data_IF_111073886452
#
_entry.id   IF_111073886452
#
_cell.length_a   1.000
_cell.length_b   1.000
_cell.length_c   1.000
_cell.angle_alpha   90.00
_cell.angle_beta   90.00
_cell.angle_gamma   90.00
#
_symmetry.space_group_name_H-M   'P 1'
#
loop_
_entity.id
_entity.type
_entity.pdbx_description
1 polymer ?
#
# COMPACT_ATOMS: atom_id res chain seq x y z
N UNK A 1 -40.06 40.73 -20.69
CA UNK A 1 -38.50 40.73 -21.66
C UNK A 1 -37.75 39.36 -21.04
N UNK A 2 -37.26 39.05 -21.97
CA UNK A 2 -36.01 37.77 -22.23
C UNK A 2 -35.41 37.21 -20.99
N UNK A 3 -34.80 36.03 -21.23
CA UNK A 3 -34.88 34.68 -22.62
C UNK A 3 -34.28 33.59 -21.71
N UNK A 4 -34.87 32.21 -21.66
CA UNK A 4 -34.04 31.23 -22.03
C UNK A 4 -33.15 30.16 -20.99
N UNK A 5 -33.58 29.83 -20.11
CA UNK A 5 -34.12 27.82 -19.96
C UNK A 5 -32.70 27.37 -21.34
N UNK A 6 -32.27 26.61 -20.02
CA UNK A 6 -31.62 25.39 -20.10
C UNK A 6 -30.80 24.48 -21.39
N UNK A 7 -29.81 23.48 -20.83
CA UNK A 7 -29.57 22.61 -21.33
C UNK A 7 -28.17 22.44 -22.26
N UNK A 8 -27.14 21.46 -21.88
CA UNK A 8 -26.50 20.89 -22.57
C UNK A 8 -26.30 19.69 -22.05
N UNK A 9 -27.17 18.64 -21.51
CA UNK A 9 -26.77 16.83 -22.28
C UNK A 9 -26.24 16.88 -23.71
N UNK A 10 -24.65 16.29 -23.56
CA UNK A 10 -24.24 15.51 -24.87
C UNK A 10 -23.91 14.65 -24.94
N UNK A 11 -25.27 13.71 -25.30
CA UNK A 11 -26.12 12.41 -25.63
C UNK A 11 -25.23 12.08 -27.15
N UNK A 12 -24.85 10.84 -27.68
CA UNK A 12 -24.31 10.22 -28.72
C UNK A 12 -24.85 11.37 -30.28
N UNK A 13 -23.60 11.42 -30.43
CA UNK A 13 -24.32 10.95 -32.61
C UNK A 13 -23.17 9.56 -33.17
N UNK A 14 -23.58 8.91 -33.82
CA UNK A 14 -23.39 7.53 -34.44
C UNK A 14 -22.69 8.14 -35.44
N UNK A 15 -22.11 7.05 -36.52
CA UNK A 15 -21.14 7.41 -37.31
C UNK A 15 -21.21 6.15 -37.91
N UNK A 16 -22.01 5.48 -38.50
CA UNK A 16 -21.68 4.03 -39.53
C UNK A 16 -21.39 4.44 -40.87
N UNK A 17 -19.89 3.63 -40.99
CA UNK A 17 -19.29 3.71 -42.10
C UNK A 17 -18.81 2.66 -42.47
N UNK A 18 -19.65 2.32 -44.07
CA UNK A 18 -19.85 1.21 -44.65
C UNK A 18 -18.88 0.14 -45.15
N UNK A 19 -19.27 -1.06 -45.00
CA UNK A 19 -18.75 -2.58 -45.31
C UNK A 19 -18.13 -2.24 -46.81
N UNK A 20 -16.82 -3.13 -46.75
CA UNK A 20 -16.33 -3.77 -48.02
C UNK A 20 -14.48 -3.81 -48.15
N UNK A 21 -14.18 -4.74 -47.46
CA UNK A 21 -12.64 -5.30 -48.00
C UNK A 21 -12.53 -7.02 -47.74
N UNK A 22 -12.83 -7.74 -48.83
CA UNK A 22 -12.24 -9.22 -48.84
C UNK A 22 -11.30 -9.40 -48.47
N UNK A 23 -10.88 -10.09 -47.45
CA UNK A 23 -9.51 -10.30 -47.53
C UNK A 23 -9.51 -11.84 -47.13
N UNK A 24 -8.99 -12.87 -47.97
CA UNK A 24 -8.68 -14.39 -47.86
C UNK A 24 -8.73 -14.77 -46.86
N UNK A 25 -8.71 -16.16 -46.91
CA UNK A 25 -8.31 -17.32 -45.73
C UNK A 25 -6.84 -17.71 -46.28
N UNK A 26 -6.36 -17.64 -45.61
CA UNK A 26 -4.80 -18.61 -45.45
C UNK A 26 -3.42 -18.12 -43.91
N UNK A 27 -3.63 -18.91 -42.96
CA UNK A 27 -2.15 -18.73 -42.38
C UNK A 27 -2.38 -18.51 -41.13
N UNK A 28 -2.62 -19.85 -40.25
CA UNK A 28 -2.70 -20.15 -38.83
C UNK A 28 -0.97 -19.93 -38.15
N UNK A 29 -1.49 -19.24 -37.06
CA UNK A 29 -0.67 -19.37 -35.63
C UNK A 29 -1.62 -18.42 -34.82
N UNK A 30 -2.04 -19.10 -34.12
CA UNK A 30 -2.22 -18.48 -32.41
C UNK A 30 -1.33 -18.09 -31.71
N UNK A 31 -1.17 -17.15 -31.76
CA UNK A 31 -0.12 -16.00 -30.31
C UNK A 31 -1.06 -15.62 -29.60
N UNK A 32 -1.02 -16.72 -28.35
CA UNK A 32 -1.20 -17.22 -27.17
C UNK A 32 -1.35 -15.51 -26.55
N UNK A 33 -2.79 -14.86 -26.19
CA UNK A 33 -2.29 -13.80 -25.22
C UNK A 33 -1.68 -14.48 -23.92
N UNK A 34 -0.33 -13.87 -23.88
CA UNK A 34 0.12 -13.85 -22.62
C UNK A 34 -0.86 -12.84 -22.11
N UNK A 35 -1.48 -12.83 -21.02
CA UNK A 35 -2.39 -11.91 -20.06
C UNK A 35 -0.84 -11.42 -19.34
N UNK A 36 -0.71 -10.19 -19.45
CA UNK A 36 0.60 -9.89 -18.67
C UNK A 36 -0.60 -10.16 -17.06
N UNK A 37 -0.16 -11.26 -16.47
CA UNK A 37 -0.83 -11.22 -15.53
C UNK A 37 -0.62 -9.77 -14.24
N UNK A 38 -1.54 -8.98 -13.87
CA UNK A 38 -0.88 -7.97 -13.39
C UNK A 38 -0.83 -8.34 -12.05
N UNK A 39 0.60 -8.49 -12.31
CA UNK A 39 1.06 -8.79 -10.30
C UNK A 39 1.07 -7.09 -9.78
N UNK A 40 0.01 -6.96 -9.08
CA UNK A 40 -0.32 -6.36 -7.67
C UNK A 40 0.52 -6.65 -7.16
N UNK A 41 1.60 -5.55 -6.45
CA UNK A 41 2.13 -5.93 -5.19
C UNK A 41 1.31 -6.25 -4.20
N UNK A 42 1.31 -7.41 -4.20
CA UNK A 42 0.78 -8.33 -2.60
C UNK A 42 1.62 -8.29 -1.55
N UNK A 43 2.16 -6.98 -0.76
CA UNK A 43 2.28 -7.52 0.01
C UNK A 43 2.22 -8.79 0.66
N UNK A 44 3.32 -9.26 0.86
CA UNK A 44 3.51 -11.02 1.70
C UNK A 44 3.53 -10.91 3.13
N UNK A 45 2.58 -11.60 3.31
CA UNK A 45 2.12 -11.27 4.99
C UNK A 45 3.59 -12.15 5.37
N UNK A 46 3.67 -11.42 6.67
CA UNK A 46 4.87 -12.71 7.70
C UNK A 46 6.10 -11.49 7.49
N UNK A 47 6.48 -11.04 6.66
CA UNK A 47 7.97 -10.42 5.48
C UNK A 47 7.82 -8.92 5.96
N UNK A 48 9.26 -8.47 6.12
CA UNK A 48 9.90 -7.06 6.61
C UNK A 48 10.31 -6.56 4.90
N UNK A 49 9.38 -5.30 4.97
CA UNK A 49 9.55 -4.67 3.46
C UNK A 49 10.60 -3.38 4.11
N UNK A 50 11.33 -2.40 3.28
CA UNK A 50 11.90 -1.27 3.44
C UNK A 50 10.95 -0.21 2.31
N UNK A 51 10.34 0.55 2.79
CA UNK A 51 9.67 1.31 1.91
C UNK A 51 10.61 2.46 1.43
N UNK A 52 10.27 3.03 0.39
CA UNK A 52 10.31 4.35 -0.23
C UNK A 52 9.43 4.91 -0.31
N UNK A 53 9.99 6.77 -0.65
CA UNK A 53 8.28 7.28 -1.18
C UNK A 53 7.30 7.00 -1.96
N UNK A 54 7.91 5.91 -3.18
CA UNK A 54 7.67 5.39 -4.43
C UNK A 54 6.73 4.83 -4.25
N UNK A 55 7.29 3.63 -3.06
CA UNK A 55 6.63 2.37 -2.88
C UNK A 55 5.38 2.76 -1.54
N UNK A 56 5.55 3.24 -0.67
CA UNK A 56 4.79 3.55 0.60
C UNK A 56 3.41 3.17 0.81
N UNK A 57 2.89 4.13 -0.07
CA UNK A 57 1.38 4.06 0.02
C UNK A 57 0.80 2.73 -0.70
N UNK A 58 1.12 2.50 -1.69
CA UNK A 58 0.71 1.12 -2.23
C UNK A 58 1.23 -0.36 -1.14
N UNK A 59 2.35 -0.48 -0.79
CA UNK A 59 2.70 -0.95 0.64
C UNK A 59 1.46 -0.73 1.78
N UNK A 60 0.95 0.37 2.01
CA UNK A 60 0.10 -0.09 3.48
C UNK A 60 -1.58 0.06 2.67
N UNK A 61 -1.38 -0.03 1.39
CA UNK A 61 -2.74 -0.45 0.62
C UNK A 61 -3.28 -1.51 0.82
N UNK A 62 -2.76 -2.36 1.39
CA UNK A 62 -2.92 -4.44 2.04
C UNK A 62 -4.10 -4.41 2.39
N UNK A 63 -5.06 -5.61 2.54
CA UNK A 63 -6.51 -5.58 3.73
C UNK A 63 -6.24 -6.69 4.47
N UNK A 64 -5.02 -7.24 4.72
CA UNK A 64 -4.40 -7.54 5.69
C UNK A 64 -3.35 -6.48 7.09
N UNK A 65 -3.83 -6.75 8.64
CA UNK A 65 -2.86 -5.28 9.33
C UNK A 65 -1.20 -5.28 9.10
N UNK A 66 -1.14 -3.89 8.22
CA UNK A 66 0.32 -3.45 7.93
C UNK A 66 0.80 -2.98 9.08
N UNK A 67 2.15 -2.92 9.89
CA UNK A 67 2.35 -2.61 11.29
C UNK A 67 3.75 -1.62 10.13
N UNK A 68 3.92 -0.55 10.37
CA UNK A 68 4.13 0.51 9.90
C UNK A 68 5.38 1.10 10.70
N UNK A 69 6.96 0.89 10.73
CA UNK A 69 7.57 1.65 11.81
C UNK A 69 8.51 2.69 11.32
N UNK A 70 8.28 3.91 11.97
CA UNK A 70 8.93 5.24 11.22
C UNK A 70 10.10 5.02 12.23
N UNK A 71 11.27 5.21 11.25
CA UNK A 71 12.86 5.23 12.05
C UNK A 71 13.47 6.06 11.56
N UNK A 72 14.79 6.32 12.34
CA UNK A 72 15.99 6.50 11.26
C UNK A 72 17.62 5.94 11.91
N UNK A 73 18.46 5.85 11.28
CA UNK A 73 19.75 4.87 11.54
C UNK A 73 20.40 5.86 13.00
N UNK A 74 20.18 7.03 12.60
CA UNK A 74 20.70 7.72 13.92
C UNK A 74 19.95 7.60 14.93
N UNK A 75 19.00 6.94 15.30
CA UNK A 75 17.62 6.84 16.40
C UNK A 75 18.95 5.81 17.58
N UNK A 76 18.95 5.81 18.39
CA UNK A 76 19.34 5.00 19.65
C UNK A 76 18.04 4.35 19.78
N UNK A 77 17.10 4.66 20.37
CA UNK A 77 15.77 3.55 20.96
C UNK A 77 15.07 3.08 19.84
N UNK A 78 15.57 3.54 18.77
CA UNK A 78 14.83 2.54 17.55
C UNK A 78 15.21 1.48 17.02
N UNK A 79 16.93 1.14 17.46
CA UNK A 79 17.53 -0.11 17.30
C UNK A 79 17.16 -1.61 18.77
N UNK A 80 16.21 -0.85 19.45
CA UNK A 80 16.36 -1.71 20.47
C UNK A 80 14.67 -2.01 19.71
N UNK A 81 13.54 -1.37 19.43
CA UNK A 81 12.48 -1.31 19.20
C UNK A 81 12.23 -2.09 17.60
N UNK A 82 13.02 -2.34 16.87
CA UNK A 82 13.28 -2.86 15.69
C UNK A 82 13.29 -4.30 15.56
N UNK A 83 14.33 -5.06 16.15
CA UNK A 83 14.05 -6.36 15.96
C UNK A 83 13.13 -6.86 17.21
N UNK A 84 12.35 -6.35 18.09
CA UNK A 84 11.23 -6.75 18.47
C UNK A 84 10.16 -6.65 17.54
N UNK A 85 9.81 -6.10 16.86
CA UNK A 85 8.28 -5.83 15.74
C UNK A 85 9.08 -6.91 14.68
N UNK A 86 10.12 -7.07 14.32
CA UNK A 86 10.47 -8.03 13.59
C UNK A 86 10.37 -9.02 13.80
N UNK A 87 10.90 -9.97 14.40
CA UNK A 87 10.47 -10.83 15.67
C UNK A 87 9.09 -11.00 16.28
N UNK A 88 8.21 -10.27 16.57
CA UNK A 88 7.22 -10.23 16.57
C UNK A 88 6.11 -10.92 15.47
N UNK A 89 6.57 -10.32 14.54
CA UNK A 89 5.84 -9.77 13.16
C UNK A 89 6.25 -11.37 12.43
N UNK A 90 7.38 -11.84 12.43
CA UNK A 90 7.63 -13.37 12.25
C UNK A 90 7.27 -14.49 12.68
N UNK A 91 7.35 -13.90 13.80
CA UNK A 91 6.43 -15.12 14.69
C UNK A 91 4.75 -15.66 14.84
N UNK A 92 4.55 -13.90 14.67
CA UNK A 92 3.14 -14.12 14.50
C UNK A 92 2.39 -14.20 12.75
N UNK A 93 3.28 -14.47 11.68
CA UNK A 93 3.14 -14.44 9.67
C UNK A 93 1.66 -14.13 9.85
N UNK A 94 0.92 -13.39 10.71
CA UNK A 94 -0.30 -13.03 9.74
C UNK A 94 -0.64 -11.65 9.80
N UNK A 95 0.85 -10.64 9.66
CA UNK A 95 0.80 -9.80 9.63
C UNK A 95 2.26 -9.12 9.16
N UNK A 96 2.35 -7.87 8.31
CA UNK A 96 3.48 -7.50 7.22
C UNK A 96 4.15 -6.08 8.26
N UNK A 97 5.51 -6.11 8.21
CA UNK A 97 6.47 -4.89 9.10
C UNK A 97 6.50 -4.37 7.54
N UNK A 98 6.63 -2.71 7.60
CA UNK A 98 6.92 -1.71 6.68
C UNK A 98 7.69 -1.24 7.82
N UNK A 99 9.41 -1.02 7.09
CA UNK A 99 10.05 -0.10 7.94
C UNK A 99 10.38 1.55 7.11
N UNK A 100 10.14 2.27 7.44
CA UNK A 100 10.38 3.74 7.07
C UNK A 100 11.33 4.26 7.69
N UNK A 101 12.67 4.98 6.56
CA UNK A 101 13.27 5.98 7.33
C UNK A 101 12.67 7.00 6.62
N UNK A 102 13.02 8.10 8.12
CA UNK A 102 12.35 9.47 8.02
C UNK A 102 13.44 10.17 6.95
N UNK A 103 14.32 9.67 6.59
CA UNK A 103 15.58 10.51 6.26
C UNK A 103 15.70 10.08 4.29
N UNK A 104 14.80 8.62 4.08
CA UNK A 104 15.10 8.30 3.19
C UNK A 104 13.52 8.78 2.39
N UNK A 105 12.54 8.74 3.15
CA UNK A 105 10.94 8.85 3.46
C UNK A 105 10.32 10.42 3.56
N UNK A 106 10.68 11.38 3.08
CA UNK A 106 10.41 12.77 4.08
C UNK A 106 8.90 12.47 3.20
N UNK A 107 8.37 12.34 2.48
CA UNK A 107 6.57 12.42 2.13
C UNK A 107 6.34 11.76 2.77
N UNK A 108 6.21 10.79 2.55
CA UNK A 108 5.63 9.70 4.45
C UNK A 108 5.52 10.49 5.46
N UNK A 109 6.66 10.74 5.90
CA UNK A 109 7.30 11.38 7.34
C UNK A 109 6.13 12.55 7.42
N UNK A 110 6.14 13.28 6.55
CA UNK A 110 5.59 14.84 6.47
C UNK A 110 3.65 14.21 6.50
N UNK A 111 3.45 13.57 5.73
CA UNK A 111 1.95 13.23 5.27
C UNK A 111 1.63 12.57 6.57
N UNK A 112 2.34 11.91 7.61
CA UNK A 112 1.95 11.20 9.14
C UNK A 112 2.23 12.21 9.83
N UNK A 113 2.45 12.96 9.71
CA UNK A 113 3.49 14.12 10.83
C UNK A 113 4.20 13.76 11.54
N UNK A 114 5.13 12.71 11.59
CA UNK A 114 5.97 12.30 12.28
C UNK A 114 6.83 13.37 12.85
N UNK A 115 6.65 13.54 14.35
CA UNK A 115 7.54 14.36 15.07
C UNK A 115 8.48 14.12 15.97
N UNK A 116 8.46 12.29 16.13
CA UNK A 116 9.20 11.81 17.11
C UNK A 116 9.34 10.47 16.65
N UNK A 117 10.79 10.03 16.52
CA UNK A 117 10.76 8.51 16.31
C UNK A 117 11.22 7.75 17.48
N UNK A 118 10.51 6.97 17.51
CA UNK A 118 10.12 5.42 16.44
C UNK A 118 8.45 6.01 16.99
N UNK A 119 7.99 5.89 15.98
CA UNK A 119 6.61 6.02 16.00
C UNK A 119 6.07 4.86 15.13
N UNK A 120 4.94 3.89 15.47
CA UNK A 120 4.55 2.58 14.60
C UNK A 120 3.15 2.70 14.79
N UNK A 121 3.13 2.85 13.63
CA UNK A 121 0.97 2.48 13.23
C UNK A 121 0.85 1.23 12.37
N UNK A 122 -0.36 0.60 12.41
CA UNK A 122 -0.81 -0.34 12.03
C UNK A 122 -1.80 0.98 11.43
N UNK A 123 -2.18 -0.49 10.23
CA UNK A 123 -2.73 0.06 9.11
C UNK A 123 -3.60 -0.99 8.25
N UNK A 124 -4.95 -0.59 7.93
CA UNK A 124 -6.18 -2.05 7.42
C UNK A 124 -6.50 -0.88 5.91
N UNK A 125 -6.66 -1.31 5.36
CA UNK A 125 -7.02 -0.65 3.96
C UNK A 125 -6.43 0.70 4.09
N UNK A 126 -5.69 1.24 3.88
CA UNK A 126 -4.86 2.04 3.51
C UNK A 126 -5.17 3.21 5.39
N UNK A 127 -5.89 2.98 5.84
CA UNK A 127 -6.44 3.67 7.48
C UNK A 127 -5.27 3.18 8.30
N UNK A 128 -5.43 4.18 9.35
CA UNK A 128 -4.45 3.96 10.19
C UNK A 128 -5.62 3.43 11.73
N UNK A 129 -5.64 2.31 12.12
CA UNK A 129 -6.21 1.46 12.78
C UNK A 129 -5.45 1.80 14.36
N UNK A 130 -4.33 1.84 14.79
CA UNK A 130 -3.76 1.88 15.89
C UNK A 130 -2.32 2.70 15.84
N UNK A 131 -1.98 2.76 16.80
CA UNK A 131 -0.39 3.65 16.86
C UNK A 131 0.23 3.69 18.61
N UNK A 132 1.16 3.89 18.05
CA UNK A 132 2.48 4.19 19.64
C UNK A 132 3.52 4.96 18.65
N UNK A 133 3.32 6.04 20.23
CA UNK A 133 5.43 6.53 19.77
C UNK A 133 6.11 6.91 20.99
N UNK A 134 7.29 6.08 21.16
CA UNK A 134 8.37 5.91 21.82
C UNK A 134 8.90 4.84 22.05
N UNK A 135 9.95 4.34 22.94
CA UNK A 135 10.77 3.14 22.89
C UNK A 135 9.52 2.41 24.09
N UNK A 136 8.76 1.18 23.65
CA UNK A 136 8.05 0.42 24.40
C UNK A 136 8.42 -0.48 25.30
N UNK A 137 8.05 -0.96 26.28
CA UNK A 137 8.78 -2.10 26.92
C UNK A 137 8.15 -3.36 26.05
N UNK A 138 9.01 -4.28 25.85
CA UNK A 138 8.99 -5.41 24.92
C UNK A 138 7.51 -6.40 24.63
N UNK A 139 6.93 -6.64 25.91
CA UNK A 139 6.09 -6.88 26.29
C UNK A 139 4.70 -6.06 25.53
N UNK A 140 4.49 -5.00 25.91
CA UNK A 140 3.87 -3.73 25.02
C UNK A 140 3.93 -3.54 23.45
N UNK A 141 5.52 -3.82 22.94
CA UNK A 141 4.68 -4.08 21.27
C UNK A 141 4.81 -5.49 20.92
N UNK A 142 4.81 -6.54 22.23
CA UNK A 142 4.40 -8.01 21.42
C UNK A 142 2.76 -7.70 21.56
N UNK A 143 2.20 -7.25 21.97
CA UNK A 143 1.13 -7.22 22.31
C UNK A 143 0.22 -6.30 21.57
N UNK A 144 0.88 -5.31 21.58
CA UNK A 144 0.55 -4.24 19.70
C UNK A 144 0.22 -5.34 18.63
N UNK A 145 1.46 -6.29 18.61
CA UNK A 145 1.49 -6.80 17.18
C UNK A 145 0.27 -8.01 17.07
N UNK A 146 0.35 -8.48 18.54
CA UNK A 146 -0.67 -9.07 18.55
C UNK A 146 -2.03 -8.72 18.19
N UNK A 147 -2.45 -7.70 18.87
CA UNK A 147 -3.45 -7.28 18.86
C UNK A 147 -4.18 -6.86 17.06
N UNK A 148 -3.15 -6.59 16.46
CA UNK A 148 -2.89 -6.63 14.96
C UNK A 148 -3.51 -8.05 14.14
N UNK A 149 -2.58 -8.57 14.56
CA UNK A 149 -2.58 -10.04 14.06
C UNK A 149 -3.97 -10.75 14.23
N UNK A 150 -4.73 -10.45 15.43
CA UNK A 150 -5.97 -11.11 15.25
C UNK A 150 -6.90 -9.72 14.33
N UNK A 151 -6.88 -8.78 13.98
CA UNK A 151 -7.80 -8.30 12.93
C UNK A 151 -7.53 -8.93 11.15
N UNK A 152 -6.62 -9.73 11.26
CA UNK A 152 -5.77 -10.20 10.30
C UNK A 152 -7.43 -11.32 9.42
#
# INVERSE_FOLDING_TARGET
MNALRQLSRNVYTQAAGTVGVRMSMTGSRAVASTRFFQSSASVMTGKVHDASDETFDKLISGKEPIIVDFHADWCGPCRLIDPILQGSVKASGKVTLVRVNVDDCPMASTNYQIASIPCVMAFKDGEVIDKFVGALPKKAVEDFVAKQANLA
#
